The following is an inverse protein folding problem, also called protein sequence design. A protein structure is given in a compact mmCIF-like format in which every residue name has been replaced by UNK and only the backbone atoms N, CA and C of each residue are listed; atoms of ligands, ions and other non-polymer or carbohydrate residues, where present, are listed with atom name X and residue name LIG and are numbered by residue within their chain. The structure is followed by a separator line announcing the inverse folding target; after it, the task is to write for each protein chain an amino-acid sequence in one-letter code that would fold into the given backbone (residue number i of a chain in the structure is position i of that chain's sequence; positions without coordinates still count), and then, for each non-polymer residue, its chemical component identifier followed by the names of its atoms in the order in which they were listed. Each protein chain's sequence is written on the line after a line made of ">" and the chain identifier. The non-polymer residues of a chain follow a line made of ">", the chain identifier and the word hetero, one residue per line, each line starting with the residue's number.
data_IF_530845548139
#
_entry.id   IF_530845548139
#
_cell.length_a   1.000
_cell.length_b   1.000
_cell.length_c   1.000
_cell.angle_alpha   90.00
_cell.angle_beta   90.00
_cell.angle_gamma   90.00
#
_symmetry.space_group_name_H-M   'P 1'
#
loop_
_entity.id
_entity.type
_entity.pdbx_description
1 polymer ?
#
# COMPACT_ATOMS: atom_id res chain seq x y z
N UNK A 1 9.84 -30.69 68.18
CA UNK A 1 9.70 -29.41 68.71
C UNK A 1 10.57 -28.55 69.23
N UNK A 2 10.65 -26.77 68.50
CA UNK A 2 11.05 -26.35 67.63
C UNK A 2 12.27 -25.60 68.62
N UNK A 3 13.36 -24.23 67.67
CA UNK A 3 13.23 -23.78 67.22
C UNK A 3 14.40 -22.73 66.99
N UNK A 4 14.34 -22.23 65.57
CA UNK A 4 15.33 -20.70 65.23
C UNK A 4 16.40 -21.25 64.56
N UNK A 5 16.44 -21.45 63.10
CA UNK A 5 17.01 -20.43 61.94
C UNK A 5 17.26 -19.25 61.97
N UNK A 6 18.22 -18.45 62.11
CA UNK A 6 18.78 -17.58 61.71
C UNK A 6 19.85 -17.71 60.39
N UNK A 7 19.28 -17.54 59.28
CA UNK A 7 19.88 -16.99 58.39
C UNK A 7 19.49 -16.03 57.50
N UNK A 8 20.49 -15.30 57.25
CA UNK A 8 20.04 -13.82 56.89
C UNK A 8 20.24 -14.10 55.43
N UNK A 9 18.81 -14.31 54.47
CA UNK A 9 18.04 -14.11 53.38
C UNK A 9 17.73 -12.44 52.77
N UNK A 10 18.74 -11.67 52.32
CA UNK A 10 18.69 -10.63 51.90
C UNK A 10 17.64 -11.00 50.45
N UNK A 11 16.10 -10.79 51.21
CA UNK A 11 15.01 -10.59 50.30
C UNK A 11 15.48 -9.55 49.22
N UNK A 12 15.78 -9.31 48.12
CA UNK A 12 15.53 -8.15 47.08
C UNK A 12 14.45 -8.06 46.94
N UNK A 13 14.10 -6.84 47.80
CA UNK A 13 12.47 -6.35 47.17
C UNK A 13 12.37 -6.48 45.73
N UNK A 14 11.84 -7.48 44.83
CA UNK A 14 11.75 -7.25 43.36
C UNK A 14 10.62 -6.16 43.50
N UNK A 15 10.98 -5.01 42.85
CA UNK A 15 9.73 -3.69 42.94
C UNK A 15 8.86 -4.11 41.60
N UNK A 16 8.12 -4.88 42.19
CA UNK A 16 7.00 -5.29 40.80
C UNK A 16 6.19 -4.48 40.63
N UNK A 17 6.67 -3.84 39.18
CA UNK A 17 6.24 -2.53 38.25
C UNK A 17 4.76 -2.85 38.37
N UNK A 18 3.98 -1.41 38.94
CA UNK A 18 2.97 -1.27 39.21
C UNK A 18 1.76 -1.97 38.19
N UNK A 19 0.67 -2.57 38.44
CA UNK A 19 -0.23 -3.53 37.63
C UNK A 19 -1.25 -2.59 37.21
N UNK A 20 -0.81 -2.41 35.59
CA UNK A 20 -2.04 -1.54 34.64
C UNK A 20 -3.15 -1.27 35.28
N UNK A 21 -3.36 0.29 35.94
CA UNK A 21 -4.71 0.80 36.31
C UNK A 21 -5.68 0.47 34.91
N UNK A 22 -6.78 0.57 35.79
CA UNK A 22 -8.02 0.22 34.51
C UNK A 22 -8.29 1.24 34.01
N UNK A 23 -7.79 2.59 33.80
CA UNK A 23 -7.34 3.78 33.49
C UNK A 23 -6.13 4.01 32.23
N UNK A 24 -5.49 3.72 33.09
CA UNK A 24 -4.23 2.97 31.75
C UNK A 24 -4.86 1.99 30.66
N UNK A 25 -5.79 0.89 31.05
CA UNK A 25 -6.18 -0.25 29.99
C UNK A 25 -7.20 0.22 29.15
N UNK A 26 -7.81 1.77 29.71
CA UNK A 26 -8.73 1.90 28.68
C UNK A 26 -7.76 2.92 27.68
N UNK A 27 -6.92 3.68 28.38
CA UNK A 27 -6.04 4.26 27.10
C UNK A 27 -5.26 3.74 26.14
N UNK A 28 -4.66 2.81 27.25
CA UNK A 28 -4.39 1.51 25.96
C UNK A 28 -5.02 1.00 24.55
N UNK A 29 -6.37 0.45 25.45
CA UNK A 29 -7.27 -0.26 24.71
C UNK A 29 -7.83 0.92 23.18
N UNK A 30 -8.49 2.35 23.78
CA UNK A 30 -8.62 3.42 22.45
C UNK A 30 -7.57 3.64 21.84
N UNK A 31 -6.62 3.85 22.26
CA UNK A 31 -5.33 4.37 21.84
C UNK A 31 -4.41 3.69 20.61
N UNK A 32 -4.28 2.21 20.56
CA UNK A 32 -3.40 0.86 20.30
C UNK A 32 -3.63 1.15 19.14
N UNK A 33 -5.63 1.39 18.30
CA UNK A 33 -5.43 1.22 16.66
C UNK A 33 -4.15 2.45 16.00
N UNK A 34 -4.21 3.31 16.59
CA UNK A 34 -3.34 4.25 15.46
C UNK A 34 -1.55 4.29 15.99
N UNK A 35 -0.67 4.23 14.73
CA UNK A 35 0.30 3.94 15.12
C UNK A 35 1.00 4.87 15.33
N UNK A 36 0.49 6.40 15.38
CA UNK A 36 1.63 7.51 15.88
C UNK A 36 1.00 7.38 17.41
N UNK A 37 -0.22 7.61 17.75
CA UNK A 37 -0.96 7.63 19.32
C UNK A 37 -0.40 6.14 19.85
N UNK A 38 0.00 5.19 19.40
CA UNK A 38 0.74 3.86 19.90
C UNK A 38 2.48 4.15 20.86
N UNK A 39 2.68 5.23 19.88
CA UNK A 39 4.20 5.73 20.07
C UNK A 39 4.00 7.13 21.21
N UNK A 40 3.00 7.74 21.41
CA UNK A 40 3.40 8.30 22.58
C UNK A 40 2.59 7.63 23.78
N UNK A 41 1.96 6.84 23.74
CA UNK A 41 1.67 5.89 24.91
C UNK A 41 3.01 5.15 25.57
N UNK A 42 3.96 5.08 24.81
CA UNK A 42 5.36 4.77 25.26
C UNK A 42 5.90 5.85 26.75
N UNK A 43 5.67 7.16 26.13
CA UNK A 43 6.06 8.16 26.67
C UNK A 43 5.02 8.66 27.46
N UNK A 44 3.85 8.34 27.73
CA UNK A 44 2.88 9.14 28.64
C UNK A 44 2.22 7.79 29.37
N UNK A 45 3.01 6.57 29.48
CA UNK A 45 2.79 5.18 30.86
C UNK A 45 4.00 5.07 31.18
N UNK A 46 5.24 5.98 30.81
CA UNK A 46 6.46 5.50 31.09
C UNK A 46 6.82 3.98 30.92
N UNK A 47 6.34 3.00 29.76
CA UNK A 47 6.40 1.70 29.80
C UNK A 47 7.23 1.05 28.12
N UNK A 48 7.61 0.12 28.57
CA UNK A 48 8.42 0.36 27.10
C UNK A 48 7.38 -1.14 26.20
N UNK A 49 7.72 -0.74 24.92
CA UNK A 49 6.52 -1.09 24.03
C UNK A 49 6.45 -2.20 23.76
N UNK A 50 7.10 -3.30 24.44
CA UNK A 50 7.11 -4.66 24.73
C UNK A 50 5.73 -5.01 25.42
N UNK A 51 5.96 -4.22 26.91
CA UNK A 51 5.01 -4.36 27.85
C UNK A 51 3.30 -3.78 27.61
N UNK A 52 3.31 -2.81 26.53
CA UNK A 52 2.22 -2.45 26.04
C UNK A 52 1.64 -3.19 25.28
N UNK A 53 2.33 -3.77 24.17
CA UNK A 53 1.71 -5.02 23.77
C UNK A 53 1.52 -6.09 24.52
N UNK A 54 2.10 -6.73 25.11
CA UNK A 54 1.73 -7.97 26.30
C UNK A 54 0.66 -7.48 26.91
N UNK A 55 0.26 -6.16 27.77
CA UNK A 55 -1.07 -6.02 27.90
C UNK A 55 -2.08 -5.89 27.35
N UNK A 56 -1.94 -4.96 26.08
CA UNK A 56 -3.16 -4.86 24.57
C UNK A 56 -3.19 -6.64 24.72
N UNK A 57 -2.85 -7.64 24.44
CA UNK A 57 -3.06 -8.86 24.20
C UNK A 57 -3.81 -9.42 25.17
N UNK A 58 -3.34 -9.08 26.24
CA UNK A 58 -4.10 -9.82 27.72
C UNK A 58 -5.81 -8.78 27.68
N UNK A 59 -5.54 -7.77 27.37
CA UNK A 59 -7.22 -6.94 27.14
C UNK A 59 -8.08 -7.44 26.13
N UNK A 60 -7.43 -8.01 25.13
CA UNK A 60 -7.86 -8.45 23.79
C UNK A 60 -8.65 -9.88 24.78
N UNK A 61 -7.93 -10.90 25.17
CA UNK A 61 -8.28 -12.14 26.12
C UNK A 61 -9.63 -11.71 26.63
N UNK A 62 -9.22 -10.72 27.70
CA UNK A 62 -10.18 -10.48 28.62
C UNK A 62 -11.76 -9.96 27.83
N UNK A 63 -11.51 -9.65 26.76
CA UNK A 63 -12.88 -8.68 26.22
C UNK A 63 -12.97 -9.83 25.40
N UNK A 64 -12.62 -11.10 24.98
CA UNK A 64 -13.18 -12.30 24.32
C UNK A 64 -13.11 -12.07 22.78
N UNK A 65 -12.22 -10.81 22.01
CA UNK A 65 -12.09 -9.98 21.07
C UNK A 65 -10.37 -10.53 20.08
N UNK A 66 -11.21 -10.69 18.71
CA UNK A 66 -9.65 -10.84 18.01
C UNK A 66 -8.97 -9.62 17.21
N UNK A 67 -7.75 -9.76 17.36
CA UNK A 67 -7.33 -8.57 16.90
C UNK A 67 -8.18 -8.10 15.82
N UNK A 68 -8.36 -8.70 14.56
CA UNK A 68 -9.21 -8.38 13.55
C UNK A 68 -10.77 -7.59 14.00
N UNK A 69 -11.12 -8.04 14.84
CA UNK A 69 -12.41 -7.40 15.46
C UNK A 69 -12.05 -6.12 16.45
N UNK A 70 -11.29 -6.25 16.83
CA UNK A 70 -10.96 -5.00 17.74
C UNK A 70 -9.95 -3.61 16.79
N UNK A 71 -9.68 -3.91 15.63
CA UNK A 71 -9.40 -3.22 14.76
C UNK A 71 -11.08 -2.40 14.06
N UNK A 72 -11.51 -3.68 13.50
CA UNK A 72 -12.89 -3.14 12.99
C UNK A 72 -14.28 -2.45 13.90
N UNK A 73 -13.79 -2.82 15.22
CA UNK A 73 -14.55 -2.09 15.63
C UNK A 73 -14.10 -0.58 16.46
N UNK A 74 -12.82 -0.25 16.67
CA UNK A 74 -12.12 1.32 16.52
C UNK A 74 -12.58 2.15 15.18
N UNK A 75 -12.37 1.47 14.11
CA UNK A 75 -12.72 1.79 12.59
C UNK A 75 -13.79 2.40 12.15
N UNK A 76 -15.32 1.32 12.88
CA UNK A 76 -16.11 1.69 12.88
C UNK A 76 -16.87 3.12 14.27
N UNK A 77 -15.59 2.53 15.11
CA UNK A 77 -16.05 3.49 16.23
C UNK A 77 -15.46 5.18 15.88
N UNK A 78 -15.05 5.28 15.06
CA UNK A 78 -14.42 6.83 14.46
C UNK A 78 -14.42 6.97 13.22
N UNK A 79 -15.20 5.98 12.32
CA UNK A 79 -15.17 6.24 10.82
C UNK A 79 -16.67 7.18 10.78
N UNK A 80 -17.40 7.76 11.51
CA UNK A 80 -18.47 8.50 11.80
C UNK A 80 -18.08 9.85 12.33
N UNK A 81 -17.35 10.01 12.70
CA UNK A 81 -16.87 11.71 12.98
C UNK A 81 -15.79 12.49 12.13
N UNK A 82 -14.92 11.28 11.44
CA UNK A 82 -13.74 11.70 10.46
C UNK A 82 -14.47 11.15 9.18
N UNK A 83 -15.06 12.09 8.31
CA UNK A 83 -15.84 12.13 6.22
C UNK A 83 -14.26 11.05 5.95
N UNK A 84 -13.30 10.78 6.66
CA UNK A 84 -12.39 10.06 5.61
C UNK A 84 -12.44 8.42 6.18
N UNK A 85 -13.18 7.63 5.54
CA UNK A 85 -13.12 6.07 5.80
C UNK A 85 -12.00 5.42 5.56
N UNK A 86 -11.54 5.29 6.52
CA UNK A 86 -10.23 4.08 6.57
C UNK A 86 -10.10 3.01 6.26
N UNK A 87 -9.57 2.86 5.37
CA UNK A 87 -9.23 1.18 4.71
C UNK A 87 -9.62 -0.34 5.33
N UNK A 88 -10.81 -0.22 5.40
CA UNK A 88 -11.70 -1.53 4.48
C UNK A 88 -11.33 -1.26 3.20
N UNK A 89 -10.22 -2.12 2.88
CA UNK A 89 -10.89 -2.58 0.89
C UNK A 89 -12.09 -3.25 1.00
N UNK A 90 -13.12 -2.17 0.76
CA UNK A 90 -14.53 -2.56 1.00
C UNK A 90 -14.30 -4.15 0.13
N UNK A 91 -15.26 -5.06 0.31
CA UNK A 91 -15.30 -6.48 -0.25
C UNK A 91 -15.61 -6.22 -1.59
N UNK A 92 -16.32 -5.16 -2.00
CA UNK A 92 -16.72 -5.01 -3.36
C UNK A 92 -15.66 -4.30 -4.18
N UNK A 93 -14.35 -3.07 -3.75
CA UNK A 93 -13.43 -3.55 -3.57
C UNK A 93 -12.37 -4.25 -4.45
N UNK A 94 -12.41 -5.85 -3.51
CA UNK A 94 -11.74 -6.67 -4.12
C UNK A 94 -12.67 -7.63 -4.75
N UNK A 95 -13.77 -7.30 -4.99
CA UNK A 95 -14.73 -7.64 -6.23
C UNK A 95 -14.37 -7.12 -7.39
N UNK A 96 -14.37 -5.75 -7.53
CA UNK A 96 -13.80 -5.12 -8.51
C UNK A 96 -12.61 -5.61 -9.42
N UNK A 97 -11.88 -5.69 -8.30
CA UNK A 97 -10.47 -5.85 -8.89
C UNK A 97 -10.47 -7.51 -9.31
N UNK A 98 -11.38 -7.89 -9.15
CA UNK A 98 -11.11 -9.50 -9.44
C UNK A 98 -12.04 -9.36 -11.01
N UNK A 99 -12.78 -8.03 -11.13
CA UNK A 99 -13.63 -8.30 -12.42
C UNK A 99 -12.44 -7.64 -13.36
N UNK A 100 -11.76 -6.85 -12.51
CA UNK A 100 -10.85 -5.69 -13.27
C UNK A 100 -10.10 -7.41 -13.63
N UNK A 101 -8.93 -7.96 -13.06
CA UNK A 101 -8.31 -8.91 -13.61
C UNK A 101 -8.92 -10.32 -14.42
N UNK A 102 -9.81 -10.41 -14.06
CA UNK A 102 -10.73 -11.54 -15.54
C UNK A 102 -11.60 -11.02 -16.36
N UNK A 103 -11.43 -9.50 -16.76
CA UNK A 103 -11.46 -8.37 -17.88
C UNK A 103 -10.66 -8.96 -18.52
N UNK A 104 -9.52 -8.41 -17.85
CA UNK A 104 -8.00 -8.06 -19.16
C UNK A 104 -7.79 -8.97 -19.00
N UNK A 105 -7.37 -10.08 -18.40
CA UNK A 105 -7.12 -11.93 -18.83
C UNK A 105 -7.85 -12.19 -20.07
N UNK A 106 -9.06 -12.11 -19.90
CA UNK A 106 -9.93 -13.04 -20.92
C UNK A 106 -9.86 -12.12 -22.75
N UNK A 107 -9.48 -10.61 -22.85
CA UNK A 107 -9.06 -10.45 -23.81
C UNK A 107 -7.95 -10.36 -24.28
N UNK A 108 -6.49 -10.60 -23.37
CA UNK A 108 -5.65 -10.91 -23.22
C UNK A 108 -5.61 -12.42 -23.86
N UNK A 109 -6.09 -12.97 -23.55
CA UNK A 109 -6.12 -14.76 -23.82
C UNK A 109 -6.94 -15.01 -25.19
N UNK A 110 -7.66 -14.26 -25.88
CA UNK A 110 -8.60 -13.87 -27.15
C UNK A 110 -7.63 -13.12 -27.88
N UNK A 111 -6.71 -12.41 -27.87
CA UNK A 111 -5.91 -11.61 -28.54
C UNK A 111 -6.75 -10.53 -29.04
N UNK A 112 -7.37 -9.77 -27.60
CA UNK A 112 -8.07 -8.33 -28.39
C UNK A 112 -7.71 -7.73 -27.43
N UNK A 113 -7.45 -6.19 -27.97
CA UNK A 113 -7.02 -5.18 -27.91
C UNK A 113 -7.35 -5.09 -25.85
N UNK A 114 -6.18 -4.00 -25.01
CA UNK A 114 -6.40 -3.83 -24.34
C UNK A 114 -7.77 -2.34 -24.02
N UNK A 115 -7.89 -2.00 -24.74
CA UNK A 115 -8.63 -0.78 -24.70
C UNK A 115 -10.45 -1.64 -25.10
N UNK A 116 -10.64 -2.51 -25.92
CA UNK A 116 -11.85 -3.36 -25.87
C UNK A 116 -12.29 -4.19 -24.71
N UNK A 117 -11.24 -4.19 -23.98
CA UNK A 117 -11.06 -5.00 -22.19
C UNK A 117 -11.39 -3.53 -21.43
N UNK A 118 -11.38 -2.42 -21.62
CA UNK A 118 -11.53 -1.34 -20.85
C UNK A 118 -12.96 -0.83 -21.38
N UNK A 119 -13.55 -0.93 -22.31
CA UNK A 119 -15.00 -1.00 -22.77
C UNK A 119 -16.08 -1.73 -22.10
N UNK A 120 -15.64 -3.06 -22.25
CA UNK A 120 -16.41 -4.09 -21.32
C UNK A 120 -16.63 -3.71 -19.85
N UNK A 121 -15.21 -3.13 -19.27
CA UNK A 121 -15.10 -3.19 -17.67
C UNK A 121 -16.25 -1.42 -17.56
N UNK A 122 -16.27 -0.23 -18.61
CA UNK A 122 -16.69 0.15 -18.50
C UNK A 122 -18.29 0.50 -18.28
N UNK A 123 -18.56 -0.49 -19.25
CA UNK A 123 -20.00 -0.99 -19.27
C UNK A 123 -20.49 -1.98 -17.80
N UNK A 124 -19.72 -2.73 -17.39
CA UNK A 124 -20.18 -3.40 -16.16
C UNK A 124 -19.75 -2.53 -15.08
N UNK A 125 -18.87 -1.82 -14.80
CA UNK A 125 -18.41 -1.04 -13.70
C UNK A 125 -18.92 -0.05 -13.45
N UNK A 126 -19.80 1.16 -14.51
CA UNK A 126 -20.30 2.22 -14.85
C UNK A 126 -19.15 3.46 -14.93
N UNK A 127 -19.72 4.63 -14.84
CA UNK A 127 -18.93 5.91 -15.59
C UNK A 127 -18.15 5.91 -14.49
N UNK A 128 -17.87 5.72 -13.16
CA UNK A 128 -16.74 6.35 -12.68
C UNK A 128 -15.08 5.71 -12.43
N UNK A 129 -14.93 5.13 -13.31
CA UNK A 129 -13.52 4.41 -13.98
C UNK A 129 -13.69 4.96 -15.68
N UNK A 130 -12.25 5.53 -15.75
CA UNK A 130 -12.02 6.00 -16.83
C UNK A 130 -10.88 5.13 -16.93
N UNK A 131 -10.45 4.91 -18.53
CA UNK A 131 -10.24 3.63 -19.02
C UNK A 131 -8.17 3.79 -18.53
N UNK A 132 -7.69 5.27 -18.66
CA UNK A 132 -6.33 5.03 -17.70
C UNK A 132 -6.53 4.91 -15.84
N UNK A 133 -7.53 4.74 -15.55
CA UNK A 133 -7.52 4.42 -13.98
C UNK A 133 -8.09 3.07 -14.10
N UNK A 134 -8.97 2.29 -14.95
CA UNK A 134 -8.24 0.84 -15.09
C UNK A 134 -7.15 -0.16 -15.22
N UNK A 135 -6.78 0.61 -16.52
CA UNK A 135 -5.34 -0.20 -16.49
C UNK A 135 -4.63 0.31 -15.71
N UNK A 136 -4.47 1.27 -14.97
CA UNK A 136 -3.52 1.61 -13.63
C UNK A 136 -3.77 0.46 -12.76
N UNK A 137 -5.10 0.53 -12.22
CA UNK A 137 -5.16 -0.66 -11.45
C UNK A 137 -5.02 -1.60 -11.76
N UNK A 138 -5.37 -2.46 -12.79
CA UNK A 138 -4.86 -3.30 -13.63
C UNK A 138 -3.22 -3.74 -13.34
N UNK A 139 -2.43 -3.08 -13.58
CA UNK A 139 -0.85 -3.06 -13.81
C UNK A 139 -0.67 -3.17 -12.46
N UNK A 140 -0.96 -2.11 -10.81
CA UNK A 140 -1.16 -2.15 -9.87
C UNK A 140 -1.37 -3.15 -9.47
N UNK A 141 -2.30 -4.66 -9.97
CA UNK A 141 -3.05 -5.98 -9.42
C UNK A 141 -1.50 -6.86 -9.82
N UNK A 142 -1.30 -7.07 -10.69
CA UNK A 142 0.08 -7.69 -11.56
C UNK A 142 1.25 -7.60 -10.38
N UNK A 143 1.81 -6.09 -10.37
CA UNK A 143 2.85 -6.08 -9.67
C UNK A 143 2.59 -6.81 -7.63
N UNK A 144 1.51 -6.35 -7.47
CA UNK A 144 0.92 -6.73 -6.70
C UNK A 144 0.78 -8.11 -6.26
N UNK A 145 0.54 -9.05 -7.24
CA UNK A 145 0.32 -10.62 -7.07
C UNK A 145 1.26 -11.38 -7.82
N UNK A 146 2.10 -10.60 -8.41
CA UNK A 146 3.45 -10.68 -9.14
C UNK A 146 3.56 -11.84 -10.17
N UNK A 147 2.54 -11.57 -10.90
CA UNK A 147 1.54 -12.67 -12.28
C UNK A 147 2.55 -12.58 -13.15
N UNK A 148 3.13 -13.71 -13.48
CA UNK A 148 3.77 -13.45 -15.02
C UNK A 148 2.84 -13.14 -15.81
N UNK A 149 3.46 -12.55 -17.41
CA UNK A 149 2.28 -12.59 -18.45
C UNK A 149 1.74 -14.60 -18.88
N UNK A 150 2.52 -15.53 -18.80
CA UNK A 150 2.15 -16.89 -18.88
C UNK A 150 0.88 -16.96 -17.59
N UNK A 151 0.81 -16.62 -16.33
CA UNK A 151 -0.10 -16.33 -15.36
C UNK A 151 -1.13 -16.09 -15.93
N UNK A 152 -1.14 -14.69 -16.26
CA UNK A 152 -2.37 -14.22 -17.28
C UNK A 152 -3.10 -14.79 -18.12
N UNK A 153 -2.25 -15.25 -18.96
CA UNK A 153 -2.92 -16.11 -20.02
C UNK A 153 -3.43 -17.70 -19.65
N UNK A 154 -3.36 -18.30 -18.77
CA UNK A 154 -3.29 -19.46 -17.96
C UNK A 154 -4.95 -18.77 -17.26
N UNK A 155 -4.80 -18.07 -16.84
CA UNK A 155 -6.08 -17.43 -16.26
C UNK A 155 -6.78 -16.65 -17.18
N UNK A 156 -6.83 -15.96 -18.25
CA UNK A 156 -7.51 -15.76 -19.12
C UNK A 156 -7.97 -17.18 -20.06
N UNK A 157 -7.25 -18.30 -20.31
CA UNK A 157 -7.94 -19.39 -20.75
C UNK A 157 -8.90 -20.41 -19.78
N UNK A 158 -8.45 -20.44 -18.93
CA UNK A 158 -9.49 -21.01 -17.86
C UNK A 158 -10.68 -20.08 -17.49
N UNK A 159 -10.74 -18.68 -17.83
CA UNK A 159 -12.50 -18.12 -18.27
C UNK A 159 -12.91 -18.22 -19.21
N UNK A 160 -12.17 -18.53 -20.52
CA UNK A 160 -12.70 -18.56 -21.47
C UNK A 160 -13.34 -20.38 -21.75
N UNK A 161 -12.61 -21.07 -21.10
CA UNK A 161 -13.34 -22.53 -21.29
C UNK A 161 -14.55 -22.48 -20.28
N UNK A 162 -14.53 -21.93 -18.89
CA UNK A 162 -15.74 -21.91 -17.95
C UNK A 162 -16.96 -21.09 -18.85
N UNK A 163 -16.58 -20.02 -19.58
CA UNK A 163 -17.74 -19.28 -20.60
C UNK A 163 -18.02 -20.33 -21.52
N UNK A 164 -17.43 -21.05 -22.01
CA UNK A 164 -17.10 -22.09 -22.93
C UNK A 164 -18.39 -23.34 -22.80
N UNK A 165 -18.02 -23.70 -21.54
CA UNK A 165 -18.77 -24.32 -20.75
C UNK A 165 -20.18 -23.95 -20.30
N UNK A 166 -20.47 -22.73 -19.91
CA UNK A 166 -21.56 -21.97 -19.87
C UNK A 166 -22.37 -21.30 -20.95
N UNK A 167 -21.93 -21.63 -22.11
CA UNK A 167 -22.65 -21.25 -23.33
C UNK A 167 -22.89 -22.28 -23.90
N UNK A 168 -22.44 -23.70 -23.73
CA UNK A 168 -22.74 -24.81 -24.28
C UNK A 168 -23.40 -25.67 -23.27
N UNK A 169 -23.26 -25.39 -21.89
CA UNK A 169 -25.38 -25.62 -21.00
C UNK A 169 -26.12 -24.95 -21.15
N UNK A 170 -26.10 -23.94 -21.69
CA UNK A 170 -27.22 -22.66 -22.08
C UNK A 170 -28.10 -22.68 -23.59
N UNK A 171 -26.66 -23.82 -24.63
CA UNK A 171 -26.79 -24.33 -25.76
C UNK A 171 -28.13 -25.23 -25.67
N UNK A 172 -27.69 -25.80 -24.83
CA UNK A 172 -28.13 -27.57 -24.77
C UNK A 172 -29.77 -28.15 -24.36
N UNK A 173 -30.71 -26.85 -24.57
CA UNK A 173 -32.37 -26.40 -24.27
C UNK A 173 -32.92 -26.40 -26.03
N UNK A 174 -32.11 -26.27 -27.04
CA UNK A 174 -32.80 -26.52 -28.21
C UNK A 174 -32.03 -27.48 -28.95
N UNK A 175 -33.02 -28.44 -29.47
CA UNK A 175 -33.23 -29.34 -30.68
C UNK A 175 -31.89 -29.91 -30.97
N UNK A 176 -32.13 -31.21 -30.91
CA UNK A 176 -31.23 -32.52 -31.63
C UNK A 176 -31.52 -32.78 -33.25
N UNK A 177 -30.38 -32.75 -33.91
CA UNK A 177 -30.49 -33.64 -34.77
C UNK A 177 -29.10 -34.22 -35.10
N UNK A 178 -28.82 -35.44 -34.52
CA UNK A 178 -28.09 -36.57 -35.13
C UNK A 178 -27.13 -36.31 -36.33
N UNK A 179 -25.64 -36.15 -34.93
CA UNK A 179 -24.50 -37.16 -35.58
C UNK A 179 -24.37 -38.03 -36.73
N UNK A 180 -22.90 -37.97 -37.31
CA UNK A 180 -21.51 -38.12 -36.68
C UNK A 180 -19.99 -37.68 -37.38
N UNK A 181 -19.49 -37.14 -36.54
CA UNK A 181 -17.81 -37.76 -36.73
C UNK A 181 -17.40 -38.40 -37.82
N UNK A 182 -15.92 -38.44 -38.35
CA UNK A 182 -14.89 -39.07 -39.18
C UNK A 182 -13.90 -39.18 -38.45
N UNK A 183 -13.46 -40.27 -38.34
CA UNK A 183 -12.63 -41.12 -38.15
C UNK A 183 -11.48 -40.93 -38.61
N UNK A 184 -10.14 -40.44 -37.71
CA UNK A 184 -8.82 -40.64 -37.78
C UNK A 184 -8.42 -42.02 -38.51
N UNK A 185 -7.90 -42.20 -40.04
CA UNK A 185 -7.10 -43.50 -39.64
C UNK A 185 -6.12 -43.19 -40.94
N UNK A 186 -4.75 -43.85 -40.08
CA UNK A 186 -3.88 -43.74 -40.65
C UNK A 186 -3.38 -44.59 -41.94
N UNK A 187 -2.81 -44.13 -42.86
CA UNK A 187 -2.20 -44.92 -44.46
C UNK A 187 -1.36 -46.33 -43.62
N UNK A 188 -2.00 -47.45 -44.52
CA UNK A 188 -0.78 -48.53 -44.40
C UNK A 188 -0.01 -48.51 -46.01
N UNK A 189 1.36 -48.13 -45.17
CA UNK A 189 2.54 -48.50 -46.41
C UNK A 189 2.95 -50.12 -46.54
N UNK A 190 2.36 -50.94 -47.56
CA UNK A 190 3.88 -51.58 -48.22
C UNK A 190 3.18 -51.74 -49.40
N UNK A 191 4.45 -51.84 -50.31
CA UNK A 191 4.38 -51.88 -51.46
C UNK A 191 4.17 -53.40 -52.14
N UNK A 192 3.67 -53.41 -53.23
CA UNK A 192 4.71 -55.21 -53.97
C UNK A 192 4.21 -54.63 -55.42
N UNK A 193 5.81 -54.65 -55.95
CA UNK A 193 6.43 -54.68 -57.81
C UNK A 193 5.17 -54.45 -58.79
N UNK A 194 5.42 -53.90 -59.67
CA UNK A 194 5.74 -53.77 -60.88
C UNK A 194 6.10 -52.34 -61.72
N UNK A 195 6.86 -52.49 -62.65
CA UNK A 195 6.84 -51.59 -63.77
C UNK A 195 7.45 -50.20 -63.70
N UNK A 196 9.15 -50.52 -63.72
CA UNK A 196 9.93 -48.82 -63.71
C UNK A 196 9.52 -48.03 -64.98
N UNK A 197 8.97 -48.38 -65.96
CA UNK A 197 7.99 -47.73 -66.55
C UNK A 197 6.95 -46.47 -66.29
N UNK A 198 6.24 -47.07 -65.29
CA UNK A 198 4.88 -46.78 -64.69
C UNK A 198 5.10 -45.28 -63.58
N UNK A 199 6.99 -45.84 -62.90
CA UNK A 199 7.46 -44.74 -61.90
C UNK A 199 7.75 -43.38 -62.63
N UNK A 200 8.01 -43.22 -63.68
CA UNK A 200 8.44 -42.93 -64.00
C UNK A 200 7.59 -41.75 -64.92
N UNK A 201 6.49 -42.25 -65.47
CA UNK A 201 5.18 -41.53 -66.29
C UNK A 201 4.28 -40.79 -64.49
N UNK A 202 4.47 -41.75 -63.72
CA UNK A 202 3.97 -41.26 -62.41
C UNK A 202 4.40 -40.24 -61.59
N UNK A 203 6.00 -40.52 -61.63
CA UNK A 203 6.89 -39.28 -61.24
C UNK A 203 6.12 -37.32 -61.97
N UNK A 204 6.29 -37.77 -63.55
CA UNK A 204 5.58 -36.82 -64.67
C UNK A 204 4.33 -36.37 -63.97
N UNK A 205 3.46 -36.67 -63.58
CA UNK A 205 2.18 -36.52 -63.42
C UNK A 205 1.96 -35.72 -62.19
N UNK A 206 2.93 -36.67 -61.31
CA UNK A 206 2.94 -35.98 -59.88
C UNK A 206 3.77 -34.66 -59.86
N UNK A 207 4.92 -34.10 -60.75
CA UNK A 207 5.47 -32.88 -60.65
C UNK A 207 4.63 -31.86 -60.91
N UNK A 208 3.77 -31.52 -61.86
CA UNK A 208 3.01 -30.48 -61.40
C UNK A 208 2.52 -30.26 -59.95
N UNK A 209 1.76 -30.76 -59.39
CA UNK A 209 1.64 -31.00 -58.29
C UNK A 209 2.86 -30.84 -57.01
N UNK A 210 3.69 -31.56 -56.95
CA UNK A 210 5.08 -30.81 -56.43
C UNK A 210 5.15 -29.26 -56.59
N UNK A 211 5.49 -28.98 -57.57
CA UNK A 211 5.69 -27.68 -57.92
C UNK A 211 4.82 -26.35 -57.14
N UNK A 212 3.54 -27.14 -57.49
CA UNK A 212 2.33 -26.03 -56.75
C UNK A 212 2.36 -26.40 -55.19
N UNK A 213 2.61 -27.25 -54.85
CA UNK A 213 2.89 -27.23 -53.48
C UNK A 213 4.32 -26.95 -52.82
N UNK A 214 5.91 -26.41 -53.42
CA UNK A 214 6.79 -25.73 -53.55
C UNK A 214 6.38 -24.27 -53.47
N UNK A 215 6.01 -24.11 -54.76
CA UNK A 215 5.47 -22.42 -55.37
C UNK A 215 4.32 -22.02 -54.08
N UNK A 216 3.14 -22.69 -53.27
CA UNK A 216 2.39 -22.38 -51.70
C UNK A 216 3.45 -22.31 -50.35
N UNK A 217 4.47 -23.21 -50.60
CA UNK A 217 5.19 -22.97 -49.44
C UNK A 217 6.66 -22.12 -49.70
N UNK A 218 6.84 -21.63 -50.48
CA UNK A 218 7.32 -20.46 -51.18
C UNK A 218 6.91 -19.26 -50.92
N UNK A 219 5.67 -19.16 -51.12
CA UNK A 219 4.86 -18.07 -50.90
C UNK A 219 4.23 -17.97 -49.07
N UNK A 220 4.42 -18.75 -48.44
CA UNK A 220 3.66 -19.32 -47.57
C UNK A 220 5.14 -18.73 -46.21
N UNK A 221 6.34 -18.99 -47.06
CA UNK A 221 7.68 -18.53 -46.31
C UNK A 221 7.66 -17.22 -46.80
N UNK A 222 7.38 -16.42 -48.23
CA UNK A 222 7.89 -15.20 -48.29
C UNK A 222 6.95 -14.36 -47.89
N UNK A 223 5.55 -14.64 -47.05
CA UNK A 223 4.76 -13.90 -46.39
C UNK A 223 5.05 -13.81 -44.85
N UNK A 224 5.86 -15.31 -44.36
CA UNK A 224 5.95 -15.01 -43.27
C UNK A 224 7.27 -13.80 -43.12
N UNK A 225 8.19 -14.21 -44.08
CA UNK A 225 9.28 -13.25 -43.96
C UNK A 225 9.75 -12.22 -43.78
N UNK A 226 8.47 -11.69 -44.62
CA UNK A 226 7.88 -10.12 -44.84
C UNK A 226 7.02 -9.52 -43.45
N UNK A 227 6.49 -10.24 -42.73
CA UNK A 227 6.10 -9.80 -41.39
C UNK A 227 7.06 -10.78 -40.42
N UNK A 228 8.21 -10.89 -40.14
CA UNK A 228 9.27 -10.98 -39.19
C UNK A 228 10.21 -9.56 -39.43
N UNK A 229 10.20 -8.92 -41.25
CA UNK A 229 11.44 -7.89 -41.47
C UNK A 229 10.57 -6.59 -41.24
N UNK A 230 9.12 -6.31 -39.83
CA UNK A 230 8.63 -5.28 -40.07
C UNK A 230 9.81 -4.36 -38.99
N UNK A 231 10.37 -4.12 -39.67
CA UNK A 231 11.79 -2.68 -39.17
C UNK A 231 11.09 -1.34 -38.85
N UNK A 232 9.98 -1.18 -39.30
CA UNK A 232 9.25 -0.20 -38.86
C UNK A 232 8.53 -0.01 -37.93
N UNK A 233 7.55 -1.35 -37.25
CA UNK A 233 7.21 -1.62 -35.96
C UNK A 233 8.44 -1.74 -35.00
N UNK A 234 9.39 -2.13 -35.39
CA UNK A 234 10.82 -1.85 -34.67
C UNK A 234 11.02 -0.20 -34.45
N UNK A 235 11.14 0.65 -35.26
CA UNK A 235 11.66 1.74 -35.32
C UNK A 235 10.59 2.35 -33.84
N UNK A 236 9.51 2.09 -34.66
CA UNK A 236 8.18 2.86 -33.63
C UNK A 236 8.32 2.54 -32.31
N UNK A 237 8.55 1.34 -32.04
CA UNK A 237 8.95 0.82 -30.54
C UNK A 237 9.98 1.78 -30.19
N UNK A 238 11.28 1.80 -30.74
CA UNK A 238 12.48 2.50 -30.09
C UNK A 238 12.17 4.08 -29.81
N UNK A 239 11.74 4.10 -31.09
CA UNK A 239 10.89 6.07 -30.75
C UNK A 239 9.84 6.21 -29.62
N UNK A 240 9.08 5.15 -29.17
CA UNK A 240 8.78 4.96 -28.13
C UNK A 240 9.33 5.07 -26.92
N UNK A 241 10.12 3.95 -26.70
CA UNK A 241 11.10 3.96 -25.71
C UNK A 241 12.28 4.89 -25.72
N UNK A 242 12.23 5.94 -26.47
CA UNK A 242 13.24 7.00 -26.34
C UNK A 242 12.18 8.43 -26.12
N UNK A 243 11.15 8.69 -26.07
CA UNK A 243 10.30 9.08 -25.70
C UNK A 243 9.70 8.50 -24.41
N UNK A 244 9.81 8.07 -23.86
CA UNK A 244 9.40 6.98 -22.17
C UNK A 244 10.79 7.57 -21.46
N UNK A 245 11.80 7.32 -21.99
CA UNK A 245 13.09 7.45 -21.66
C UNK A 245 12.91 9.05 -21.10
N UNK A 246 13.00 10.20 -22.21
CA UNK A 246 12.48 11.44 -21.78
C UNK A 246 11.63 11.91 -20.82
N UNK A 247 10.91 10.77 -20.60
CA UNK A 247 9.55 11.68 -19.68
C UNK A 247 10.31 11.12 -18.16
N UNK A 248 10.78 10.15 -18.17
CA UNK A 248 11.49 9.53 -17.01
C UNK A 248 12.31 10.71 -16.66
N UNK A 249 13.46 10.92 -17.36
CA UNK A 249 14.24 12.03 -16.83
C UNK A 249 14.06 13.22 -16.72
N UNK A 250 12.70 13.93 -16.97
CA UNK A 250 11.66 14.65 -16.99
C UNK A 250 11.47 14.36 -15.09
N UNK A 251 10.85 13.33 -15.05
CA UNK A 251 10.38 12.73 -13.90
C UNK A 251 11.55 12.95 -12.43
N UNK A 252 12.78 12.09 -13.21
CA UNK A 252 13.59 12.46 -11.63
C UNK A 252 13.90 13.50 -11.72
N UNK A 253 14.67 14.38 -12.78
CA UNK A 253 14.62 15.82 -12.24
C UNK A 253 13.46 16.41 -11.38
N UNK A 254 12.12 16.57 -11.60
CA UNK A 254 10.81 17.35 -11.01
C UNK A 254 11.24 16.20 -9.35
N UNK A 255 11.45 14.81 -9.18
CA UNK A 255 11.96 14.22 -8.04
C UNK A 255 13.35 15.19 -7.23
N UNK A 256 14.17 14.99 -7.89
CA UNK A 256 15.09 15.83 -7.13
C UNK A 256 14.92 17.24 -6.77
N UNK A 257 14.17 17.44 -7.51
CA UNK A 257 13.91 19.33 -7.02
C UNK A 257 13.24 19.08 -5.78
N UNK A 258 11.78 18.93 -5.80
CA UNK A 258 10.95 18.04 -4.65
C UNK A 258 11.62 17.96 -3.27
N UNK A 259 12.63 17.11 -3.64
CA UNK A 259 13.45 16.15 -2.43
C UNK A 259 14.17 17.46 -1.96
N UNK A 260 14.82 18.55 -2.59
CA UNK A 260 15.69 19.23 -2.15
C UNK A 260 14.61 20.11 -1.25
N UNK A 261 13.73 20.40 -2.07
CA UNK A 261 12.43 21.48 -1.47
C UNK A 261 11.76 21.03 0.07
N UNK A 262 11.81 19.58 0.19
CA UNK A 262 11.59 19.38 1.33
C UNK A 262 12.59 19.31 2.20
N UNK A 263 13.83 19.07 1.80
CA UNK A 263 14.83 18.96 2.96
C UNK A 263 15.33 20.89 2.97
N UNK A 264 15.00 21.21 2.52
CA UNK A 264 15.13 22.97 3.13
C UNK A 264 13.99 23.19 4.32
N UNK A 265 12.75 22.78 3.72
CA UNK A 265 11.42 22.67 4.78
C UNK A 265 11.63 22.38 5.96
N UNK A 266 12.34 21.30 5.65
CA UNK A 266 12.70 20.36 7.17
C UNK A 266 13.52 21.24 7.68
N UNK A 267 14.98 21.55 7.06
CA UNK A 267 15.75 22.70 7.93
C UNK A 267 15.00 23.76 8.20
N UNK A 268 14.43 24.68 7.63
CA UNK A 268 13.38 25.56 8.40
C UNK A 268 12.31 25.30 9.37
N UNK A 269 11.79 23.79 9.69
CA UNK A 269 10.86 23.51 10.62
C UNK A 269 11.41 23.57 11.76
N UNK A 270 12.66 23.05 11.33
CA UNK A 270 13.37 22.68 12.83
C UNK A 270 14.60 23.76 13.56
N UNK A 271 14.68 24.65 12.85
CA UNK A 271 15.10 26.11 13.35
C UNK A 271 14.22 26.76 13.50
N UNK A 272 12.89 26.72 13.20
CA UNK A 272 11.83 27.27 13.96
C UNK A 272 10.94 26.55 15.53
N UNK A 273 11.17 25.26 15.28
CA UNK A 273 11.04 24.33 16.21
C UNK A 273 11.78 24.89 17.42
N UNK A 274 13.69 24.86 17.18
CA UNK A 274 14.48 25.48 18.19
C UNK A 274 14.40 26.64 18.63
N UNK A 275 13.69 27.40 17.65
CA UNK A 275 13.46 29.54 18.39
C UNK A 275 12.61 29.25 19.14
N UNK A 276 11.40 27.87 19.06
CA UNK A 276 9.51 27.90 19.65
C UNK A 276 10.13 27.70 20.74
N UNK A 277 11.06 26.20 20.66
CA UNK A 277 11.69 26.09 22.07
C UNK A 277 12.12 26.79 23.35
N UNK A 278 13.20 27.47 22.47
CA UNK A 278 14.04 28.20 23.20
C UNK A 278 12.98 29.69 23.98
N UNK A 279 11.95 30.31 22.96
CA UNK A 279 11.10 30.80 23.67
C UNK A 279 9.86 30.57 25.03
N UNK A 280 9.90 28.83 24.80
CA UNK A 280 9.20 27.81 25.40
C UNK A 280 9.80 27.63 26.77
N UNK A 281 10.90 27.60 26.87
CA UNK A 281 11.62 27.47 27.99
C UNK A 281 12.24 29.07 28.42
N UNK A 282 12.29 30.12 28.18
CA UNK A 282 12.44 31.11 28.84
C UNK A 282 11.21 31.87 29.10
N UNK A 283 9.77 31.53 28.37
CA UNK A 283 8.88 32.02 29.49
C UNK A 283 8.51 30.60 30.40
N UNK A 284 8.67 29.56 30.50
CA UNK A 284 8.53 28.77 31.67
C UNK A 284 9.80 29.22 32.81
N UNK A 285 11.11 29.75 32.68
CA UNK A 285 11.90 30.03 33.48
C UNK A 285 11.29 31.69 34.16
N UNK A 286 10.32 32.15 33.54
CA UNK A 286 9.77 33.42 33.96
C UNK A 286 8.35 33.24 34.74
N UNK A 287 7.69 31.57 34.74
CA UNK A 287 6.48 31.85 34.96
C UNK A 287 7.18 31.06 36.53
N UNK A 288 8.12 30.37 36.67
CA UNK A 288 8.60 29.62 37.94
C UNK A 288 9.47 30.91 38.65
N UNK A 289 9.96 32.19 38.43
CA UNK A 289 10.71 33.13 38.58
C UNK A 289 9.45 33.68 39.79
N UNK A 290 7.84 33.71 38.68
CA UNK A 290 6.80 34.43 39.18
C UNK A 290 6.38 33.41 40.32
N UNK A 291 6.11 32.78 40.00
CA UNK A 291 5.51 31.25 40.63
C UNK A 291 6.13 31.72 42.49
N UNK A 292 7.61 31.75 42.40
CA UNK A 292 8.67 31.50 43.29
C UNK A 292 8.43 33.02 44.02
N UNK A 293 8.18 34.21 43.50
CA UNK A 293 8.06 35.43 44.16
C UNK A 293 6.68 35.62 44.72
N UNK A 294 5.99 35.01 44.06
CA UNK A 294 4.41 34.46 44.53
C UNK A 294 4.17 34.28 45.84
N UNK A 295 4.92 33.11 45.97
CA UNK A 295 4.89 32.25 47.44
C UNK A 295 5.67 32.68 48.22
N UNK A 296 6.66 33.66 47.99
CA UNK A 296 7.59 34.12 48.98
C UNK A 296 6.65 35.20 49.63
N UNK A 297 5.80 36.04 48.79
CA UNK A 297 5.07 36.70 48.99
C UNK A 297 3.65 36.49 50.28
N UNK A 298 3.24 35.39 49.59
CA UNK A 298 1.66 34.53 50.38
C UNK A 298 2.50 34.57 51.66
N UNK A 299 3.84 33.57 51.69
CA UNK A 299 4.72 33.65 52.87
C UNK A 299 4.77 34.82 53.89
N UNK A 300 4.97 35.73 53.73
CA UNK A 300 5.02 37.03 54.51
C UNK A 300 3.90 36.97 55.26
N UNK A 301 4.16 38.14 56.66
CA UNK A 301 3.22 38.43 57.49
C UNK A 301 3.08 39.88 57.06
N UNK A 302 1.36 40.24 57.66
CA UNK A 302 0.67 41.90 56.92
C UNK A 302 1.53 42.85 56.95
N UNK A 303 2.31 42.56 57.94
CA UNK A 303 3.11 44.20 57.80
C UNK A 303 4.45 44.19 57.42
N UNK A 304 4.92 43.17 57.12
CA UNK A 304 6.20 42.72 56.36
C UNK A 304 5.65 42.54 54.31
N UNK A 305 4.57 42.26 54.24
CA UNK A 305 4.18 42.56 52.78
C UNK A 305 3.79 44.03 52.27
N UNK A 306 3.58 44.89 53.14
CA UNK A 306 3.58 46.12 52.52
C UNK A 306 5.19 46.84 52.39
N UNK A 307 5.96 46.25 53.19
CA UNK A 307 6.95 46.66 52.95
C UNK A 307 7.68 46.93 51.41
N UNK A 308 7.58 45.06 51.40
CA UNK A 308 8.02 44.28 50.37
C UNK A 308 6.95 44.39 49.41
N UNK A 309 6.08 44.67 48.93
CA UNK A 309 5.87 45.27 47.66
C UNK A 309 6.45 46.06 46.62
N UNK A 310 7.04 47.13 47.54
CA UNK A 310 7.90 47.82 46.75
C UNK A 310 9.21 47.33 46.32
N UNK A 311 9.73 46.44 46.79
CA UNK A 311 11.30 45.69 46.51
C UNK A 311 10.54 44.34 45.40
N UNK A 312 9.01 44.13 45.53
CA UNK A 312 8.09 43.44 44.92
C UNK A 312 8.15 43.87 43.31
N UNK A 313 7.74 45.06 43.18
CA UNK A 313 7.29 45.86 42.20
C UNK A 313 8.55 46.10 41.56
N UNK A 314 9.78 46.42 42.15
CA UNK A 314 10.97 46.55 41.50
C UNK A 314 11.58 45.69 40.62
N UNK A 315 11.47 44.35 41.90
CA UNK A 315 11.83 43.10 41.06
C UNK A 315 11.18 42.74 40.10
N UNK A 316 10.03 42.90 39.64
CA UNK A 316 9.34 42.14 38.61
C UNK A 316 9.12 43.43 37.79
N UNK A 317 10.02 44.74 37.79
CA UNK A 317 10.04 44.97 36.49
C UNK A 317 10.67 44.75 35.29
N UNK A 318 9.69 43.89 34.90
CA UNK A 318 9.67 43.41 33.37
C UNK A 318 9.95 44.34 32.46
N UNK A 319 10.94 44.60 32.06
CA UNK A 319 10.27 45.68 30.46
C UNK A 319 10.56 44.59 29.93
N UNK A 320 9.28 45.23 29.41
CA UNK A 320 8.73 44.68 28.47
C UNK A 320 8.32 45.43 26.62
N UNK A 321 8.86 45.12 25.74
CA UNK A 321 9.06 45.87 24.07
C UNK A 321 7.93 45.99 23.90
N UNK A 322 7.56 47.49 23.14
CA UNK A 322 6.19 47.84 22.13
C UNK A 322 5.36 46.47 21.87
N UNK A 323 6.06 45.46 21.50
CA UNK A 323 5.20 44.30 21.07
C UNK A 323 5.00 43.03 21.87
N UNK A 324 4.85 43.69 23.44
CA UNK A 324 4.22 42.46 24.22
C UNK A 324 5.57 41.62 24.43
N UNK A 325 7.22 41.93 24.27
CA UNK A 325 8.01 40.49 24.58
C UNK A 325 9.03 41.07 25.81
N UNK A 326 9.08 40.14 26.59
CA UNK A 326 9.97 40.33 27.72
C UNK A 326 11.53 40.36 27.22
N UNK A 327 11.95 41.38 27.97
CA UNK A 327 13.00 41.81 27.06
C UNK A 327 14.49 41.84 28.22
N UNK A 328 14.51 41.78 29.65
CA UNK A 328 14.97 41.35 30.60
C UNK A 328 14.89 41.33 31.68
N UNK A 329 14.36 40.12 32.34
CA UNK A 329 14.87 40.41 33.93
C UNK A 329 16.25 41.12 34.47
N UNK A 330 15.84 41.70 35.09
CA UNK A 330 17.42 42.40 35.90
C UNK A 330 17.40 41.43 37.21
N UNK A 331 18.10 40.36 37.21
CA UNK A 331 18.74 39.67 38.55
C UNK A 331 19.45 40.72 39.53
N UNK A 332 18.96 41.26 40.00
CA UNK A 332 19.51 41.99 40.99
C UNK A 332 20.19 40.73 41.87
N UNK A 333 21.79 40.99 42.12
CA UNK A 333 22.48 39.83 42.90
C UNK A 333 22.80 40.21 44.16
N UNK A 334 22.88 39.05 44.81
CA UNK A 334 22.98 39.51 46.15
C UNK A 334 22.19 39.98 47.32
#
# INVERSE_FOLDING_TARGET
>A
MPDNALAVAGASLQKTKPRYTETENQVLFESWWNPQKRRELVNRLGRKMSALRSQFCRLLKEKGMSNQDYYNLMQSKYANGSGVTPRKRSRELKEIDRTILEVFCKHQASGNSRADACIELQEKLGSPFTPAALKLRFYRLIKRLNYTDDDLLAIGQRYLEVVNENVKAAETKQDETAIPQFPLENPPLKMENSEDANSFLYQLSSLPETLNNLETRVNKIETSQRHQLDLRGFIEHLLAVERDLKREDKLMEEIQRLMDENEQLQKTVEKEHGRLKKREDELADVYKMLNTMLADFMHLESVSKLASLGDFMHRLEITVDQFGNVLKSKRIGS
#
